data_IF_370103830562
#
_entry.id   IF_370103830562
#
_cell.length_a   1.000
_cell.length_b   1.000
_cell.length_c   1.000
_cell.angle_alpha   90.00
_cell.angle_beta   90.00
_cell.angle_gamma   90.00
#
_symmetry.space_group_name_H-M   'P 1'
#
loop_
_entity.id
_entity.type
_entity.pdbx_description
1 polymer ?
#
# COMPACT_ATOMS: atom_id res chain seq x y z
N UNK A 1 -24.80 -11.67 -70.92
CA UNK A 1 -25.95 -10.57 -70.18
C UNK A 1 -25.30 -10.34 -68.45
N UNK A 2 -24.44 -9.53 -68.10
CA UNK A 2 -23.59 -9.48 -67.28
C UNK A 2 -24.14 -8.99 -66.19
N UNK A 3 -24.06 -10.39 -64.92
CA UNK A 3 -24.53 -10.21 -63.47
C UNK A 3 -23.09 -9.80 -62.70
N UNK A 4 -22.71 -8.46 -62.13
CA UNK A 4 -21.39 -8.85 -61.29
C UNK A 4 -21.83 -8.89 -60.11
N UNK A 5 -21.47 -9.71 -59.38
CA UNK A 5 -21.36 -9.61 -58.26
C UNK A 5 -20.66 -9.09 -57.22
N UNK A 6 -20.56 -8.14 -56.28
CA UNK A 6 -20.10 -7.22 -55.60
C UNK A 6 -19.76 -7.65 -54.37
N UNK A 7 -18.47 -8.50 -53.97
CA UNK A 7 -18.39 -8.95 -52.76
C UNK A 7 -18.16 -7.47 -51.88
N UNK A 8 -18.64 -7.38 -50.87
CA UNK A 8 -18.39 -6.51 -50.07
C UNK A 8 -17.70 -7.11 -48.56
N UNK A 9 -16.46 -6.65 -48.73
CA UNK A 9 -15.39 -6.92 -47.64
C UNK A 9 -16.08 -6.45 -46.19
N UNK A 10 -16.66 -6.84 -45.52
CA UNK A 10 -16.68 -6.76 -44.01
C UNK A 10 -15.46 -6.64 -43.26
N UNK A 11 -14.76 -6.25 -43.16
CA UNK A 11 -13.94 -5.12 -42.10
C UNK A 11 -13.95 -5.73 -41.05
N UNK A 12 -14.06 -6.59 -40.21
CA UNK A 12 -14.40 -6.24 -38.25
C UNK A 12 -13.18 -6.14 -38.15
N UNK A 13 -13.39 -4.73 -37.67
CA UNK A 13 -12.08 -4.03 -36.78
C UNK A 13 -11.97 -4.85 -35.37
N UNK A 14 -11.50 -5.64 -34.84
CA UNK A 14 -11.67 -5.34 -33.23
C UNK A 14 -10.74 -4.67 -32.59
N UNK A 15 -11.65 -3.62 -32.02
CA UNK A 15 -10.92 -3.00 -30.88
C UNK A 15 -10.28 -3.76 -29.68
N UNK A 16 -9.15 -4.25 -30.00
CA UNK A 16 -8.66 -4.79 -28.95
C UNK A 16 -8.84 -3.58 -28.24
N UNK A 17 -9.89 -3.86 -27.21
CA UNK A 17 -9.95 -3.60 -25.48
C UNK A 17 -8.83 -4.03 -24.67
N UNK A 18 -7.93 -3.81 -24.46
CA UNK A 18 -6.88 -3.57 -23.36
C UNK A 18 -7.55 -3.50 -22.08
N UNK A 19 -8.15 -4.68 -21.38
CA UNK A 19 -8.48 -4.55 -19.85
C UNK A 19 -7.18 -4.39 -19.27
N UNK A 20 -7.05 -3.43 -18.87
CA UNK A 20 -6.50 -2.70 -17.76
C UNK A 20 -6.86 -3.39 -16.78
N UNK A 21 -6.32 -4.76 -16.12
CA UNK A 21 -6.73 -5.43 -15.16
C UNK A 21 -6.29 -4.68 -14.20
N UNK A 22 -6.85 -3.51 -13.65
CA UNK A 22 -6.69 -2.75 -12.08
C UNK A 22 -7.20 -4.24 -11.14
N UNK A 23 -5.63 -4.52 -10.97
CA UNK A 23 -5.43 -5.70 -9.74
C UNK A 23 -6.01 -4.91 -8.83
N UNK A 24 -6.67 -5.81 -8.35
CA UNK A 24 -7.67 -5.26 -7.17
C UNK A 24 -7.13 -5.57 -5.67
N UNK A 25 -6.29 -4.12 -5.50
CA UNK A 25 -5.41 -3.57 -4.84
C UNK A 25 -6.30 -3.45 -3.48
N UNK A 26 -7.77 -3.53 -3.21
CA UNK A 26 -8.51 -2.88 -2.51
C UNK A 26 -8.25 -3.53 -0.64
N UNK A 27 -7.06 -4.50 -0.59
CA UNK A 27 -6.63 -5.00 0.46
C UNK A 27 -5.24 -3.80 1.05
N UNK A 28 -4.22 -3.27 -0.27
CA UNK A 28 -2.75 -2.65 -0.01
C UNK A 28 -3.21 -1.43 -0.45
N UNK A 29 -2.53 -0.10 -0.34
CA UNK A 29 -1.71 0.78 -0.89
C UNK A 29 -0.46 0.82 -0.60
N UNK A 30 0.18 0.67 -2.36
CA UNK A 30 1.43 0.55 -2.31
C UNK A 30 1.74 2.33 -3.03
N UNK A 31 3.13 2.97 -3.29
CA UNK A 31 3.44 4.16 -3.75
C UNK A 31 5.16 4.26 -3.66
N UNK A 32 5.14 4.23 -4.80
CA UNK A 32 6.93 4.30 -4.84
C UNK A 32 7.49 5.58 -5.62
N UNK A 33 8.92 5.45 -4.26
CA UNK A 33 9.64 6.40 -4.62
C UNK A 33 11.23 6.13 -5.39
N UNK A 34 11.74 6.80 -6.08
CA UNK A 34 12.94 6.49 -6.99
C UNK A 34 13.87 7.13 -5.31
N UNK A 35 14.77 6.87 -5.38
CA UNK A 35 15.70 7.40 -3.83
C UNK A 35 16.95 6.25 -2.92
N UNK A 36 17.41 7.00 -2.13
CA UNK A 36 17.54 6.43 -0.67
C UNK A 36 16.64 6.05 -0.16
N UNK A 37 16.52 4.27 0.69
CA UNK A 37 15.57 4.28 1.52
C UNK A 37 15.63 4.67 2.88
N UNK A 38 17.22 5.47 3.69
CA UNK A 38 17.21 6.36 4.71
C UNK A 38 16.35 7.27 4.55
N UNK A 39 16.28 7.87 3.31
CA UNK A 39 15.68 9.24 3.15
C UNK A 39 14.53 9.41 2.93
N UNK A 40 13.74 8.00 2.61
CA UNK A 40 12.49 7.99 2.13
C UNK A 40 11.81 7.48 3.75
N UNK A 41 12.58 6.82 4.25
CA UNK A 41 12.33 5.83 5.74
C UNK A 41 12.02 7.41 6.65
N UNK A 42 12.80 8.50 6.60
CA UNK A 42 12.67 9.56 7.51
C UNK A 42 11.98 10.54 6.99
N UNK A 43 11.41 10.55 5.70
CA UNK A 43 10.35 11.40 5.22
C UNK A 43 9.21 10.83 5.62
N UNK A 44 8.89 9.45 5.70
CA UNK A 44 7.76 8.75 6.57
C UNK A 44 7.47 9.10 7.72
N UNK A 45 8.55 8.86 8.91
CA UNK A 45 8.38 9.27 9.71
C UNK A 45 7.82 11.13 10.21
N UNK A 46 8.78 11.71 9.51
CA UNK A 46 8.94 13.09 10.02
C UNK A 46 7.17 13.40 9.45
N UNK A 47 6.36 12.89 8.35
CA UNK A 47 5.41 13.17 8.42
C UNK A 47 4.47 12.22 9.14
N UNK A 48 4.63 11.17 9.57
CA UNK A 48 3.54 10.48 11.20
C UNK A 48 4.13 11.62 12.11
N UNK A 49 5.27 11.89 12.71
CA UNK A 49 5.54 12.41 13.84
C UNK A 49 5.11 13.99 14.15
N UNK A 50 5.17 15.00 12.56
CA UNK A 50 4.88 16.13 12.31
C UNK A 50 2.96 16.43 12.39
N UNK A 51 2.17 15.55 12.51
CA UNK A 51 1.31 15.54 12.80
C UNK A 51 1.05 15.15 14.19
N UNK A 52 1.73 15.30 15.11
CA UNK A 52 1.97 14.90 16.33
C UNK A 52 1.48 13.14 17.44
N UNK A 53 1.69 12.42 15.95
CA UNK A 53 1.44 11.35 16.67
C UNK A 53 3.00 10.76 16.40
N UNK A 54 3.15 9.53 17.98
CA UNK A 54 4.01 9.03 18.20
C UNK A 54 4.24 7.78 17.57
N UNK A 55 5.72 7.19 16.91
CA UNK A 55 6.04 5.94 16.95
C UNK A 55 5.99 5.34 17.76
N UNK A 56 5.52 4.00 17.95
CA UNK A 56 5.39 3.07 18.88
C UNK A 56 6.43 2.27 18.95
N UNK A 57 6.59 1.46 18.00
CA UNK A 57 7.26 0.28 17.50
C UNK A 57 7.98 0.65 16.01
N UNK A 58 9.10 0.06 15.65
CA UNK A 58 9.81 -0.29 14.54
C UNK A 58 10.22 -1.91 14.24
N UNK A 59 9.43 -2.28 13.36
CA UNK A 59 10.11 -3.54 13.14
C UNK A 59 10.59 -3.63 11.76
N UNK A 60 12.07 -4.51 12.03
CA UNK A 60 13.39 -4.76 11.04
C UNK A 60 12.82 -5.55 10.54
N UNK A 61 11.84 -5.48 9.61
CA UNK A 61 11.38 -7.61 8.60
C UNK A 61 12.52 -7.59 7.83
N UNK A 62 13.52 -6.49 7.52
CA UNK A 62 14.16 -6.64 6.53
C UNK A 62 15.39 -7.95 7.78
N UNK A 63 16.07 -7.17 8.07
CA UNK A 63 17.14 -8.08 9.34
C UNK A 63 16.61 -9.47 9.58
N UNK A 64 15.50 -9.77 9.96
CA UNK A 64 14.88 -10.73 10.37
C UNK A 64 14.54 -11.74 9.43
N UNK A 65 14.21 -11.14 8.37
CA UNK A 65 13.97 -12.36 6.78
C UNK A 65 15.81 -12.65 6.72
N UNK A 66 16.55 -11.93 6.23
CA UNK A 66 17.72 -12.00 6.44
C UNK A 66 18.38 -12.98 7.04
N UNK A 67 18.04 -13.02 8.23
CA UNK A 67 18.59 -14.01 9.55
C UNK A 67 17.84 -15.40 9.78
N UNK A 68 16.63 -15.12 9.23
CA UNK A 68 16.33 -16.35 9.36
C UNK A 68 15.98 -17.15 7.99
N UNK A 69 16.61 -16.44 6.60
CA UNK A 69 17.23 -17.43 5.76
C UNK A 69 18.52 -18.22 5.98
N UNK A 70 19.65 -17.30 6.24
CA UNK A 70 20.37 -18.07 6.92
C UNK A 70 20.21 -19.24 7.49
N UNK A 71 19.53 -19.23 8.33
CA UNK A 71 18.80 -20.41 9.24
C UNK A 71 18.43 -21.51 8.47
N UNK A 72 17.82 -20.85 7.88
CA UNK A 72 16.65 -22.38 6.96
C UNK A 72 17.74 -22.53 5.69
N UNK A 73 19.16 -22.75 5.55
CA UNK A 73 20.37 -22.98 4.35
C UNK A 73 19.84 -22.33 3.53
N UNK A 74 20.05 -21.08 3.11
CA UNK A 74 20.33 -20.00 2.62
C UNK A 74 19.20 -20.10 1.51
N UNK A 75 18.27 -18.84 1.79
CA UNK A 75 17.30 -18.62 0.77
C UNK A 75 17.39 -17.35 -0.07
N UNK A 76 16.73 -17.24 -1.27
CA UNK A 76 16.35 -16.44 -2.15
C UNK A 76 15.93 -14.87 -0.89
N UNK A 77 16.98 -14.29 -1.02
CA UNK A 77 16.66 -12.68 -0.71
C UNK A 77 15.33 -11.72 -0.89
N UNK A 78 14.22 -11.50 0.21
CA UNK A 78 13.22 -11.07 0.01
C UNK A 78 13.10 -9.42 -0.07
N UNK A 79 14.16 -8.88 0.50
CA UNK A 79 13.66 -7.06 0.48
C UNK A 79 15.80 -6.93 0.67
N UNK A 80 16.02 -5.90 0.10
CA UNK A 80 17.36 -5.17 0.31
C UNK A 80 17.39 -4.64 1.55
N UNK A 81 15.97 -3.38 1.89
CA UNK A 81 15.81 -3.23 3.51
C UNK A 81 14.14 -3.41 3.18
N UNK A 82 13.89 -3.39 4.50
CA UNK A 82 12.56 -3.66 5.14
C UNK A 82 12.25 -3.33 6.65
N UNK A 83 11.48 -2.31 6.61
CA UNK A 83 11.06 -1.65 7.97
C UNK A 83 9.28 -1.38 8.08
N UNK A 84 9.04 -1.57 9.17
CA UNK A 84 7.21 -0.99 9.10
C UNK A 84 7.33 -0.15 10.94
N UNK A 85 6.85 0.72 10.85
CA UNK A 85 6.82 1.93 11.73
C UNK A 85 5.08 1.31 12.03
N UNK A 86 4.70 1.50 13.49
CA UNK A 86 3.88 1.41 13.87
C UNK A 86 3.47 2.40 14.86
N UNK A 87 2.44 3.07 14.49
CA UNK A 87 1.67 4.20 15.32
C UNK A 87 0.03 4.28 15.53
N UNK A 88 -0.19 5.39 16.58
CA UNK A 88 -1.75 5.67 16.55
C UNK A 88 -1.80 6.69 16.26
N UNK A 89 -3.29 7.25 15.54
CA UNK A 89 -3.80 8.90 15.73
C UNK A 89 -4.90 8.61 17.29
N UNK A 90 -5.02 9.15 18.18
CA UNK A 90 -5.11 9.15 19.52
C UNK A 90 -6.95 9.47 18.48
N UNK A 91 -7.04 10.76 18.28
CA UNK A 91 -8.25 11.02 17.68
C UNK A 91 -9.15 10.07 16.95
N UNK A 92 -8.57 9.70 15.88
CA UNK A 92 -9.15 8.87 14.60
C UNK A 92 -8.84 7.88 15.13
N UNK A 93 -8.42 6.96 16.27
CA UNK A 93 -8.42 5.47 16.68
C UNK A 93 -9.70 5.77 17.40
N UNK A 94 -9.97 6.82 18.57
CA UNK A 94 -11.17 6.65 19.22
C UNK A 94 -12.53 7.11 18.38
N UNK A 95 -12.36 8.18 17.57
CA UNK A 95 -13.67 7.53 16.55
C UNK A 95 -14.06 6.53 16.12
N UNK A 96 -12.99 5.83 15.14
CA UNK A 96 -13.49 4.38 14.62
C UNK A 96 -13.86 3.58 15.66
N UNK A 97 -13.47 3.22 17.26
CA UNK A 97 -13.97 2.50 18.25
C UNK A 97 -14.95 2.85 18.97
N UNK A 98 -15.08 4.14 19.34
CA UNK A 98 -16.88 4.90 19.73
C UNK A 98 -17.63 4.27 18.77
N UNK A 99 -17.34 3.98 17.05
CA UNK A 99 -18.27 3.84 15.70
C UNK A 99 -18.55 2.50 16.00
N UNK A 100 -17.52 1.86 16.39
CA UNK A 100 -17.42 -0.22 16.60
C UNK A 100 -16.41 -0.30 17.58
N UNK A 101 -16.46 -1.26 18.85
CA UNK A 101 -15.49 -1.28 19.61
C UNK A 101 -14.28 -2.59 18.72
N UNK A 102 -15.06 -3.54 17.99
CA UNK A 102 -14.37 -4.51 17.17
C UNK A 102 -13.38 -4.09 16.12
N UNK A 103 -13.45 -2.51 15.68
CA UNK A 103 -12.89 -1.48 14.91
C UNK A 103 -11.12 -1.82 15.52
N UNK A 104 -10.69 -2.23 17.05
CA UNK A 104 -9.52 -1.99 17.19
C UNK A 104 -8.66 -3.18 16.63
N UNK A 105 -9.15 -4.33 15.70
CA UNK A 105 -8.16 -4.72 15.33
C UNK A 105 -7.71 -3.91 13.78
N UNK A 106 -7.93 -2.86 14.05
CA UNK A 106 -7.38 -1.89 12.70
C UNK A 106 -6.30 -1.54 13.30
N UNK A 107 -5.82 -1.00 14.52
CA UNK A 107 -4.91 0.09 15.28
C UNK A 107 -3.86 -1.25 16.12
N UNK A 108 -2.67 -0.97 16.09
CA UNK A 108 -1.64 0.06 15.74
C UNK A 108 -2.30 0.49 14.19
N UNK A 109 -1.56 1.11 13.19
CA UNK A 109 -1.59 1.80 11.88
C UNK A 109 0.13 1.38 11.64
N UNK A 110 -0.04 0.91 10.34
CA UNK A 110 1.18 0.32 10.34
C UNK A 110 1.76 0.83 9.01
N UNK A 111 2.83 1.62 8.56
CA UNK A 111 3.23 1.75 7.43
C UNK A 111 4.59 0.87 7.11
N UNK A 112 4.58 -0.11 6.07
CA UNK A 112 5.67 -0.79 5.33
C UNK A 112 6.64 0.40 4.79
N UNK A 113 7.96 0.33 4.67
CA UNK A 113 8.94 1.06 3.63
C UNK A 113 9.82 -0.06 3.55
N UNK A 114 10.14 -0.49 2.23
CA UNK A 114 10.46 -1.69 1.87
C UNK A 114 11.55 -1.19 0.34
N UNK A 115 12.44 -2.15 -0.03
CA UNK A 115 13.03 -1.98 -1.29
C UNK A 115 12.88 -3.44 -1.62
N UNK A 116 12.80 -4.15 -2.92
CA UNK A 116 13.15 -5.37 -3.31
C UNK A 116 14.20 -5.36 -3.85
N UNK A 117 15.00 -6.62 -4.22
CA UNK A 117 16.64 -6.87 -5.04
C UNK A 117 16.46 -6.91 -6.57
N UNK A 118 15.00 -6.72 -6.97
CA UNK A 118 14.27 -6.34 -8.45
C UNK A 118 14.77 -5.25 -8.97
N UNK A 119 14.74 -4.12 -7.88
CA UNK A 119 14.47 -2.57 -8.23
C UNK A 119 14.75 -1.88 -7.08
N UNK A 120 16.48 -1.80 -7.11
CA UNK A 120 17.10 -1.44 -5.62
C UNK A 120 17.01 -0.14 -5.48
N UNK A 121 17.08 0.71 -6.80
CA UNK A 121 16.59 2.12 -6.44
C UNK A 121 15.59 2.22 -6.65
N UNK A 122 14.01 1.26 -6.20
CA UNK A 122 12.94 1.82 -5.90
C UNK A 122 12.46 1.81 -4.82
N UNK A 123 12.29 2.66 -3.70
CA UNK A 123 11.59 2.55 -2.61
C UNK A 123 10.16 2.76 -2.47
N UNK A 124 9.88 1.31 -1.81
CA UNK A 124 8.10 1.26 -1.41
C UNK A 124 7.73 1.73 -0.10
N UNK A 125 6.17 2.21 -0.22
CA UNK A 125 5.70 2.64 0.84
C UNK A 125 4.46 2.36 1.09
N UNK A 126 4.01 1.57 1.78
CA UNK A 126 2.82 1.13 2.33
C UNK A 126 2.30 0.31 3.00
N UNK A 127 0.94 0.38 3.40
CA UNK A 127 -0.24 0.23 4.34
C UNK A 127 -1.18 -0.82 4.13
N UNK A 128 -1.70 -1.33 4.53
CA UNK A 128 -3.27 -1.67 4.36
C UNK A 128 -4.59 -1.39 4.68
N UNK A 129 -4.88 -1.42 3.50
CA UNK A 129 -6.08 -0.55 3.60
C UNK A 129 -7.28 -1.04 4.52
N UNK A 130 -8.09 -0.63 5.91
CA UNK A 130 -8.85 -0.55 6.38
C UNK A 130 -10.38 -0.95 5.46
N UNK A 131 -11.39 -2.55 5.46
CA UNK A 131 -12.29 -2.84 5.02
C UNK A 131 -13.47 -1.68 5.32
N UNK A 132 -14.05 -1.39 5.02
CA UNK A 132 -15.56 -0.59 4.74
C UNK A 132 -16.69 -1.89 5.76
N UNK A 133 -16.13 -2.55 6.78
CA UNK A 133 -16.93 -2.90 7.19
C UNK A 133 -17.24 -2.56 8.59
N UNK A 134 -18.91 -3.24 8.94
CA UNK A 134 -19.88 -3.24 10.18
C UNK A 134 -21.33 -2.11 9.57
N UNK A 135 -21.48 -1.24 10.39
CA UNK A 135 -22.64 -0.18 10.16
C UNK A 135 -22.23 0.58 9.35
N UNK A 136 -22.94 1.75 8.81
CA UNK A 136 -22.24 2.88 7.98
C UNK A 136 -21.73 3.79 8.81
N UNK A 137 -21.86 3.99 9.93
CA UNK A 137 -20.75 4.80 11.28
C UNK A 137 -19.55 4.13 10.98
N UNK A 138 -19.69 3.13 11.60
CA UNK A 138 -17.95 2.33 11.38
C UNK A 138 -17.42 2.61 10.28
N UNK A 139 -18.00 2.50 8.92
CA UNK A 139 -17.46 2.19 7.39
C UNK A 139 -16.57 3.63 6.93
N UNK A 140 -17.56 4.59 7.73
CA UNK A 140 -17.22 6.01 7.15
C UNK A 140 -15.49 6.22 8.03
N UNK A 141 -15.82 5.84 9.34
CA UNK A 141 -14.61 6.05 10.23
C UNK A 141 -13.38 5.29 9.66
N UNK A 142 -13.79 4.16 9.26
CA UNK A 142 -12.91 3.46 8.97
C UNK A 142 -12.01 4.05 7.41
N UNK A 143 -12.93 4.55 6.48
CA UNK A 143 -12.51 5.70 5.81
C UNK A 143 -12.02 6.75 5.85
N UNK A 144 -11.92 7.29 7.19
CA UNK A 144 -11.37 8.37 7.60
C UNK A 144 -9.77 7.93 7.87
N UNK A 145 -9.86 6.76 8.28
CA UNK A 145 -8.33 6.15 8.54
C UNK A 145 -6.95 6.03 7.36
N UNK A 146 -8.23 5.27 6.23
CA UNK A 146 -7.67 5.23 5.04
C UNK A 146 -7.10 6.31 4.70
N UNK A 147 -7.89 7.04 4.37
CA UNK A 147 -7.62 9.01 4.41
C UNK A 147 -6.11 9.90 4.71
N UNK A 148 -6.26 9.23 6.38
CA UNK A 148 -5.07 9.63 7.21
C UNK A 148 -3.88 8.66 6.13
N UNK A 149 -3.71 7.68 6.16
CA UNK A 149 -2.60 6.84 6.48
C UNK A 149 -2.45 7.23 4.50
N UNK A 150 -3.46 7.34 3.63
CA UNK A 150 -3.09 8.18 1.93
C UNK A 150 -2.67 9.22 2.44
N UNK A 151 -3.00 10.07 3.11
CA UNK A 151 -2.16 11.65 3.22
C UNK A 151 -0.90 11.95 3.96
N UNK A 152 -0.23 10.57 4.75
CA UNK A 152 0.68 10.59 5.09
C UNK A 152 2.29 9.86 4.29
N UNK A 153 1.49 8.30 3.62
CA UNK A 153 2.46 8.43 2.37
C UNK A 153 2.29 9.43 1.49
N UNK A 154 1.59 10.03 0.49
CA UNK A 154 1.94 11.47 -0.59
C UNK A 154 3.02 12.04 0.21
N UNK A 155 2.54 12.70 1.68
CA UNK A 155 3.58 13.58 1.78
C UNK A 155 5.03 13.43 1.74
N UNK A 156 5.40 12.21 2.16
CA UNK A 156 6.61 11.04 2.07
C UNK A 156 7.31 10.84 0.98
N UNK A 157 6.42 11.00 -0.01
CA UNK A 157 7.05 10.87 -1.27
C UNK A 157 7.03 11.98 -2.33
N UNK A 158 6.81 13.11 -2.01
CA UNK A 158 6.49 14.42 -3.14
C UNK A 158 7.48 15.03 -2.59
#
# INVERSE_FOLDING_TARGET
MSGIFRFMAVVLALAGMSHLALADGSHMTVVTKKGNFAEVREAVEMAITGRGFVINNVSHIGDMLERTGKDLGGGKQVFLKAEALEFCSATVSRQMMEADPDNIVFCPYIIAIYVVPTKPEEVRVAYRNTLAVGSPVSQKSLKAVNELLSSIIREAVE
#
